data_IF_418903683974
#
_entry.id   IF_418903683974
#
_cell.length_a   1.000
_cell.length_b   1.000
_cell.length_c   1.000
_cell.angle_alpha   90.00
_cell.angle_beta   90.00
_cell.angle_gamma   90.00
#
_symmetry.space_group_name_H-M   'P 1'
#
loop_
_entity.id
_entity.type
_entity.pdbx_description
1 polymer ?
#
# COMPACT_ATOMS: atom_id res chain seq x y z
N UNK A 1 -21.45 31.30 -14.80
CA UNK A 1 -20.32 32.00 -16.04
C UNK A 1 -19.49 30.58 -15.70
N UNK A 2 -19.94 29.88 -16.93
CA UNK A 2 -19.26 28.21 -17.09
C UNK A 2 -17.47 28.51 -17.72
N UNK A 3 -16.86 27.86 -16.75
CA UNK A 3 -15.73 27.98 -17.68
C UNK A 3 -14.73 26.61 -18.04
N UNK A 4 -15.15 26.16 -19.34
CA UNK A 4 -14.43 25.04 -19.98
C UNK A 4 -13.36 25.20 -19.89
N UNK A 5 -12.72 24.05 -19.02
CA UNK A 5 -11.38 23.91 -19.59
C UNK A 5 -10.80 22.92 -20.05
N UNK A 6 -10.14 22.98 -20.98
CA UNK A 6 -9.37 22.41 -22.29
C UNK A 6 -8.65 21.60 -21.67
N UNK A 7 -8.55 20.11 -20.94
CA UNK A 7 -7.21 19.66 -21.23
C UNK A 7 -6.40 18.88 -22.28
N UNK A 8 -5.28 19.42 -22.35
CA UNK A 8 -4.44 18.96 -23.56
C UNK A 8 -3.73 17.89 -23.00
N UNK A 9 -3.98 17.02 -22.95
CA UNK A 9 -3.12 16.00 -22.75
C UNK A 9 -1.81 15.24 -23.68
N UNK A 10 -0.02 15.53 -23.29
CA UNK A 10 0.72 15.79 -23.87
C UNK A 10 1.29 13.78 -23.92
N UNK A 11 0.62 12.90 -24.27
CA UNK A 11 1.90 12.11 -24.46
C UNK A 11 2.69 11.95 -24.86
N UNK A 12 3.90 11.48 -24.14
CA UNK A 12 5.38 11.52 -24.11
C UNK A 12 5.69 10.18 -24.76
N UNK A 13 5.87 9.78 -25.77
CA UNK A 13 6.24 8.47 -26.52
C UNK A 13 7.37 7.92 -26.10
N UNK A 14 7.79 6.94 -25.68
CA UNK A 14 8.85 6.08 -25.47
C UNK A 14 8.83 5.06 -26.71
N UNK A 15 9.87 5.23 -27.29
CA UNK A 15 10.10 4.99 -28.35
C UNK A 15 11.31 3.49 -28.42
N UNK A 16 10.57 2.42 -27.89
CA UNK A 16 12.02 1.41 -28.08
C UNK A 16 12.22 1.29 -29.77
N UNK A 17 13.78 1.12 -29.39
CA UNK A 17 14.28 0.77 -30.86
C UNK A 17 14.87 -0.52 -30.72
N UNK A 18 13.73 -1.33 -31.87
CA UNK A 18 14.25 -2.95 -32.28
C UNK A 18 14.28 -2.40 -33.89
N UNK A 19 15.19 -2.80 -34.11
CA UNK A 19 15.37 -2.64 -36.06
C UNK A 19 14.57 -3.19 -36.68
N UNK A 20 13.92 -2.68 -37.69
CA UNK A 20 13.33 -2.65 -38.74
C UNK A 20 12.20 -1.68 -39.08
N UNK A 21 11.76 -0.89 -39.70
CA UNK A 21 10.57 -0.56 -40.36
C UNK A 21 9.68 -0.11 -39.52
N UNK A 22 9.29 1.25 -39.34
CA UNK A 22 8.45 2.26 -38.96
C UNK A 22 7.10 2.37 -39.80
N UNK A 23 5.79 1.62 -38.93
CA UNK A 23 4.69 2.51 -39.50
C UNK A 23 4.31 3.13 -38.75
N UNK A 24 3.68 4.39 -39.30
CA UNK A 24 3.18 5.27 -37.90
C UNK A 24 1.56 5.00 -38.51
N UNK A 25 0.88 4.46 -38.00
CA UNK A 25 -0.64 4.50 -38.18
C UNK A 25 -1.06 5.99 -36.74
N UNK A 26 -1.18 7.11 -37.80
CA UNK A 26 -2.14 8.54 -36.75
C UNK A 26 -3.50 8.33 -37.53
N UNK A 27 -4.38 7.40 -36.03
CA UNK A 27 -6.16 7.75 -36.54
C UNK A 27 -6.92 8.83 -35.85
N UNK A 28 -7.45 9.44 -36.52
CA UNK A 28 -8.03 10.75 -36.26
C UNK A 28 -8.48 10.70 -34.79
N UNK A 29 -8.56 11.46 -34.05
CA UNK A 29 -9.62 11.55 -32.33
C UNK A 29 -10.88 12.39 -33.00
N UNK A 30 -11.62 11.43 -33.23
CA UNK A 30 -12.92 12.17 -33.12
C UNK A 30 -13.78 12.01 -31.85
N UNK A 31 -14.42 13.06 -31.48
CA UNK A 31 -15.29 13.04 -30.58
C UNK A 31 -15.77 12.02 -29.44
N UNK A 32 -15.56 11.51 -28.71
CA UNK A 32 -16.17 10.69 -27.55
C UNK A 32 -16.44 11.67 -26.10
N UNK A 33 -17.96 12.56 -25.99
CA UNK A 33 -18.15 12.80 -24.72
C UNK A 33 -18.94 11.91 -24.33
N UNK A 34 -18.47 10.96 -23.44
CA UNK A 34 -19.25 10.35 -22.65
C UNK A 34 -19.30 10.42 -20.92
N UNK A 35 -20.01 10.81 -20.61
CA UNK A 35 -20.42 10.75 -19.08
C UNK A 35 -19.57 10.19 -18.22
N UNK A 36 -18.66 10.87 -17.16
CA UNK A 36 -17.97 9.88 -16.34
C UNK A 36 -18.12 10.59 -15.06
N UNK A 37 -19.61 9.90 -14.62
CA UNK A 37 -20.67 10.02 -13.54
C UNK A 37 -20.90 8.35 -13.16
N UNK A 38 -20.29 7.45 -13.26
CA UNK A 38 -20.56 6.43 -12.30
C UNK A 38 -19.55 5.05 -12.25
N UNK A 39 -18.01 5.72 -11.80
CA UNK A 39 -17.30 4.29 -11.17
C UNK A 39 -16.41 4.50 -10.58
N UNK A 40 -17.10 5.16 -9.62
CA UNK A 40 -15.96 5.10 -8.13
C UNK A 40 -16.31 5.18 -6.94
N UNK A 41 -17.51 4.40 -6.65
CA UNK A 41 -18.02 3.74 -5.33
C UNK A 41 -17.70 2.67 -5.03
N UNK A 42 -16.57 1.84 -5.28
CA UNK A 42 -16.31 1.00 -5.18
C UNK A 42 -15.03 0.60 -3.71
N UNK A 43 -14.36 1.49 -3.03
CA UNK A 43 -13.43 1.31 -2.59
C UNK A 43 -13.88 1.91 -1.00
N UNK A 44 -15.00 0.84 -0.67
CA UNK A 44 -15.36 0.84 0.77
C UNK A 44 -14.78 0.27 1.80
N UNK A 45 -13.70 0.42 2.67
CA UNK A 45 -13.77 0.09 3.68
C UNK A 45 -14.14 1.15 5.18
N UNK A 46 -15.85 0.73 4.73
CA UNK A 46 -16.49 1.39 6.00
C UNK A 46 -16.32 0.53 7.18
N UNK A 47 -16.06 1.15 8.77
CA UNK A 47 -16.36 0.10 9.78
C UNK A 47 -17.73 0.39 10.15
N UNK A 48 -18.63 -1.01 10.17
CA UNK A 48 -20.00 -0.78 10.77
C UNK A 48 -20.29 -0.37 12.11
N UNK A 49 -20.62 0.99 11.87
CA UNK A 49 -21.18 1.69 13.25
C UNK A 49 -22.70 1.50 13.15
N UNK A 50 -23.01 0.76 14.38
CA UNK A 50 -24.83 0.55 14.35
C UNK A 50 -25.02 1.76 14.82
N UNK A 51 -25.89 2.65 14.15
CA UNK A 51 -26.85 3.32 13.92
C UNK A 51 -27.88 3.40 15.33
N UNK A 52 -27.92 3.77 16.52
CA UNK A 52 -29.12 3.77 17.11
C UNK A 52 -29.89 5.02 17.27
N UNK A 53 -31.32 4.20 16.89
CA UNK A 53 -32.04 5.22 16.45
C UNK A 53 -32.81 6.06 17.64
N UNK A 54 -32.83 7.04 18.10
CA UNK A 54 -34.06 7.81 19.02
C UNK A 54 -34.22 8.99 18.75
N UNK A 55 -34.88 10.03 18.01
CA UNK A 55 -35.55 11.55 17.33
C UNK A 55 -35.25 12.24 18.44
N UNK A 56 -35.69 13.27 18.02
CA UNK A 56 -37.17 14.22 18.38
C UNK A 56 -36.36 15.94 19.03
N UNK A 57 -37.02 16.58 17.91
CA UNK A 57 -37.81 17.83 18.08
C UNK A 57 -36.67 19.37 18.89
N UNK A 58 -36.52 20.23 17.67
CA UNK A 58 -36.76 21.62 17.86
C UNK A 58 -36.98 22.18 19.20
N UNK A 59 -36.57 23.84 19.16
CA UNK A 59 -36.17 24.75 19.97
C UNK A 59 -35.73 26.11 20.17
N UNK A 60 -36.13 26.99 19.63
CA UNK A 60 -35.43 28.38 19.09
C UNK A 60 -35.13 29.14 20.48
N UNK A 61 -34.08 29.91 20.27
CA UNK A 61 -33.93 31.76 20.98
C UNK A 61 -33.42 31.24 22.78
N UNK A 62 -32.83 31.59 22.88
CA UNK A 62 -32.01 32.67 23.68
C UNK A 62 -30.81 32.64 24.20
N UNK A 63 -30.55 33.96 24.11
CA UNK A 63 -29.09 34.37 24.76
C UNK A 63 -29.06 34.47 26.51
N UNK A 64 -28.46 34.18 26.87
CA UNK A 64 -27.84 34.64 28.53
C UNK A 64 -26.43 34.26 28.62
N UNK A 65 -26.44 35.63 29.21
CA UNK A 65 -24.98 35.63 30.16
C UNK A 65 -24.42 35.52 31.28
N UNK A 66 -24.07 34.57 31.57
CA UNK A 66 -23.82 33.81 32.93
C UNK A 66 -22.30 34.61 33.21
N UNK A 67 -22.24 35.31 34.30
CA UNK A 67 -20.72 35.77 35.00
C UNK A 67 -20.01 34.23 35.42
N UNK A 68 -18.72 33.92 35.26
CA UNK A 68 -17.82 33.27 36.07
C UNK A 68 -17.72 33.29 37.67
N UNK A 69 -18.39 32.30 38.18
CA UNK A 69 -17.62 31.56 39.36
C UNK A 69 -16.79 30.49 39.76
N UNK A 70 -15.66 31.02 40.59
CA UNK A 70 -14.56 30.17 40.50
C UNK A 70 -15.03 29.24 41.69
N UNK A 71 -15.15 27.96 41.16
CA UNK A 71 -15.22 26.91 42.12
C UNK A 71 -13.78 25.38 41.83
N UNK A 72 -12.87 25.63 42.67
CA UNK A 72 -11.73 24.78 42.77
C UNK A 72 -12.61 23.30 42.55
N UNK A 73 -11.70 22.79 40.97
CA UNK A 73 -11.84 21.61 40.89
C UNK A 73 -10.55 20.99 40.88
N UNK A 74 -10.38 20.43 41.99
CA UNK A 74 -9.04 19.46 42.05
C UNK A 74 -9.40 18.04 41.18
N UNK A 75 -8.89 18.15 39.64
CA UNK A 75 -8.50 17.36 39.24
C UNK A 75 -7.41 16.61 39.69
N UNK A 76 -8.35 15.40 40.67
CA UNK A 76 -7.54 14.07 40.86
C UNK A 76 -7.05 13.60 39.11
N UNK A 77 -5.87 14.09 38.98
CA UNK A 77 -5.13 12.86 37.93
C UNK A 77 -5.42 11.83 38.03
N UNK A 78 -5.90 10.74 36.80
CA UNK A 78 -6.35 9.37 37.02
C UNK A 78 -5.17 9.17 36.76
N UNK A 79 -4.59 7.58 37.18
CA UNK A 79 -3.27 7.13 37.02
C UNK A 79 -3.15 7.21 35.31
N UNK A 80 -2.47 7.66 34.51
CA UNK A 80 -1.83 6.90 33.05
C UNK A 80 -1.88 5.61 33.01
N UNK A 81 -3.13 4.70 32.89
CA UNK A 81 -3.43 3.62 32.56
C UNK A 81 -1.86 3.33 31.86
N UNK A 82 -0.56 2.34 31.94
CA UNK A 82 0.34 2.61 31.23
C UNK A 82 -0.02 1.55 30.20
N UNK A 83 0.10 1.80 28.99
CA UNK A 83 0.03 0.53 28.14
C UNK A 83 0.49 -0.28 27.96
N UNK A 84 -0.48 -1.65 28.69
CA UNK A 84 0.70 -2.88 29.11
C UNK A 84 0.89 -3.15 27.00
N UNK A 85 1.86 -3.25 26.57
CA UNK A 85 2.71 -3.99 25.76
C UNK A 85 1.70 -5.53 25.74
N UNK A 86 0.65 -5.91 24.70
CA UNK A 86 0.22 -7.28 24.18
C UNK A 86 1.48 -8.33 24.98
N UNK A 87 0.72 -9.14 25.89
CA UNK A 87 2.32 -10.34 26.09
C UNK A 87 1.91 -11.20 24.74
N UNK A 88 3.16 -11.37 24.04
CA UNK A 88 2.99 -12.38 22.64
C UNK A 88 2.47 -13.53 23.26
N UNK A 89 1.59 -14.47 22.01
CA UNK A 89 0.86 -15.10 22.35
C UNK A 89 2.34 -16.67 22.84
N UNK A 90 2.03 -17.57 23.30
CA UNK A 90 2.79 -18.78 23.13
C UNK A 90 3.24 -19.05 21.90
N UNK A 91 2.75 -18.74 20.48
CA UNK A 91 3.30 -19.20 19.09
C UNK A 91 4.47 -18.37 19.52
N UNK A 92 3.77 -16.92 19.51
CA UNK A 92 4.84 -15.92 19.13
C UNK A 92 6.17 -15.99 20.28
N UNK A 93 6.03 -16.45 21.13
CA UNK A 93 7.20 -16.59 22.21
C UNK A 93 8.06 -17.73 21.32
N UNK A 94 7.24 -18.72 20.73
CA UNK A 94 8.06 -20.09 20.18
C UNK A 94 8.99 -19.65 19.19
N UNK A 95 8.44 -18.66 18.08
CA UNK A 95 9.04 -18.11 16.87
C UNK A 95 10.11 -17.36 17.81
N UNK A 96 9.51 -16.27 18.05
CA UNK A 96 10.91 -15.27 19.17
C UNK A 96 12.06 -16.45 19.20
N UNK A 97 12.30 -17.28 20.20
CA UNK A 97 12.77 -17.98 20.49
C UNK A 97 13.94 -18.30 19.94
N UNK A 98 13.34 -18.98 18.78
CA UNK A 98 14.43 -18.95 17.81
C UNK A 98 15.11 -18.13 17.17
N UNK A 99 14.93 -16.77 17.55
CA UNK A 99 16.17 -15.48 16.89
C UNK A 99 17.10 -15.54 18.23
N UNK A 100 18.57 -15.62 17.74
CA UNK A 100 19.93 -15.20 18.59
C UNK A 100 19.83 -13.69 18.97
N UNK A 101 20.07 -13.92 20.48
CA UNK A 101 20.40 -12.73 21.03
C UNK A 101 21.24 -11.54 20.01
N UNK A 102 20.75 -10.21 20.19
CA UNK A 102 21.33 -9.34 19.02
C UNK A 102 21.76 -9.93 17.96
N UNK A 103 20.82 -10.84 17.20
CA UNK A 103 21.07 -11.01 15.32
C UNK A 103 20.38 -9.94 15.00
N UNK A 104 21.50 -9.38 13.80
CA UNK A 104 20.71 -8.38 12.90
C UNK A 104 20.06 -8.85 11.79
N UNK A 105 20.64 -10.56 11.53
CA UNK A 105 19.89 -11.04 10.00
C UNK A 105 19.63 -12.18 10.52
N UNK A 106 18.16 -12.56 10.69
CA UNK A 106 17.47 -13.96 10.75
C UNK A 106 16.73 -14.38 9.58
N UNK A 107 17.35 -15.84 9.20
CA UNK A 107 16.43 -16.78 8.30
C UNK A 107 15.16 -17.05 9.12
N UNK A 108 13.77 -17.01 8.23
CA UNK A 108 12.75 -18.29 8.97
C UNK A 108 12.98 -19.48 9.09
N UNK A 109 12.17 -19.69 9.99
CA UNK A 109 13.02 -21.24 10.07
C UNK A 109 10.99 -22.17 9.37
N UNK A 110 11.22 -22.04 8.64
CA UNK A 110 9.58 -22.46 7.74
C UNK A 110 9.75 -23.85 7.32
N UNK A 111 8.47 -25.05 6.71
CA UNK A 111 8.17 -25.60 5.92
C UNK A 111 7.80 -25.28 4.98
N UNK A 112 8.39 -26.18 3.75
CA UNK A 112 8.01 -25.85 2.57
C UNK A 112 6.51 -26.18 1.79
N UNK A 113 5.88 -25.45 1.68
CA UNK A 113 4.33 -25.12 1.33
C UNK A 113 3.50 -25.23 2.65
N UNK A 114 4.05 -24.52 3.57
CA UNK A 114 3.84 -23.83 4.80
C UNK A 114 3.07 -22.64 4.63
N UNK A 115 2.20 -21.98 5.36
CA UNK A 115 1.34 -20.77 5.50
C UNK A 115 2.37 -19.77 6.58
N UNK A 116 3.64 -19.04 5.87
CA UNK A 116 4.57 -18.53 6.71
C UNK A 116 3.94 -16.99 7.41
N UNK A 117 2.67 -16.47 7.38
CA UNK A 117 2.28 -15.23 7.09
C UNK A 117 2.20 -14.69 9.15
N UNK A 118 1.73 -15.87 10.33
CA UNK A 118 1.98 -15.58 10.89
C UNK A 118 3.70 -15.26 11.42
N UNK A 119 4.10 -16.35 11.04
CA UNK A 119 5.79 -16.26 11.67
C UNK A 119 6.15 -15.09 10.83
N UNK A 120 6.30 -14.90 9.37
CA UNK A 120 6.76 -13.52 8.82
C UNK A 120 6.47 -12.78 9.62
N UNK A 121 5.02 -12.02 10.13
CA UNK A 121 5.18 -10.81 10.88
C UNK A 121 5.27 -10.93 12.18
N UNK A 122 5.30 -11.80 13.30
CA UNK A 122 5.75 -11.39 14.00
C UNK A 122 7.57 -11.59 14.33
N UNK A 123 8.16 -12.03 12.92
CA UNK A 123 10.08 -11.52 13.07
C UNK A 123 9.85 -10.07 12.87
N UNK A 124 8.70 -9.98 11.17
CA UNK A 124 9.26 -8.32 10.79
C UNK A 124 8.54 -7.71 12.31
N UNK A 125 7.90 -7.55 13.12
CA UNK A 125 7.04 -7.02 14.42
C UNK A 125 8.88 -7.25 15.10
N UNK A 126 8.95 -7.57 15.41
CA UNK A 126 10.26 -8.42 16.41
C UNK A 126 11.69 -7.35 15.99
N UNK A 127 11.71 -8.16 14.52
CA UNK A 127 13.03 -7.26 13.84
C UNK A 127 13.04 -5.46 13.85
N UNK A 128 11.99 -5.29 13.69
CA UNK A 128 11.74 -4.05 13.03
C UNK A 128 11.37 -3.00 14.63
N UNK A 129 11.54 -3.51 15.55
CA UNK A 129 11.45 -2.61 16.72
C UNK A 129 12.73 -2.21 17.52
N UNK A 130 13.56 -3.39 17.07
CA UNK A 130 15.22 -3.38 17.54
C UNK A 130 15.48 -2.78 16.05
N UNK A 131 15.50 -2.65 15.06
CA UNK A 131 16.30 -1.57 13.83
C UNK A 131 16.33 -0.64 14.03
N UNK A 132 17.45 0.01 14.08
CA UNK A 132 17.89 1.66 14.25
C UNK A 132 18.67 2.22 12.66
N UNK A 133 18.86 3.26 12.27
CA UNK A 133 19.15 3.98 11.00
C UNK A 133 20.93 3.19 11.08
N UNK A 134 21.34 3.34 12.31
CA UNK A 134 22.81 2.60 12.69
C UNK A 134 23.19 1.26 12.69
N UNK A 135 21.93 0.69 12.82
CA UNK A 135 22.04 -0.85 12.84
C UNK A 135 20.55 -1.51 12.37
N UNK A 136 19.98 -1.53 10.74
CA UNK A 136 19.56 -1.93 10.02
C UNK A 136 19.66 -3.69 10.44
N UNK A 137 17.90 -4.13 10.34
CA UNK A 137 18.28 -5.48 10.29
C UNK A 137 17.75 -6.35 8.68
N UNK A 138 18.17 -7.44 9.17
CA UNK A 138 17.56 -8.59 7.82
C UNK A 138 16.58 -9.17 8.33
N UNK A 139 15.60 -9.58 7.59
CA UNK A 139 14.90 -10.92 7.58
C UNK A 139 14.40 -11.40 6.24
N UNK A 140 15.03 -13.04 5.95
CA UNK A 140 15.31 -13.92 4.95
C UNK A 140 14.05 -14.88 4.81
N UNK A 141 13.30 -14.75 3.87
CA UNK A 141 12.64 -16.32 3.42
C UNK A 141 13.44 -17.01 3.03
N UNK A 142 13.29 -17.87 3.26
CA UNK A 142 14.74 -19.55 2.56
C UNK A 142 13.47 -19.92 1.18
N UNK A 143 14.85 -20.39 0.39
CA UNK A 143 14.09 -20.59 -0.76
C UNK A 143 12.74 -21.90 -0.60
N UNK A 144 11.77 -21.52 -1.30
CA UNK A 144 10.86 -22.15 -1.46
C UNK A 144 9.37 -22.12 -1.89
N UNK A 145 8.36 -22.81 -1.54
CA UNK A 145 6.88 -22.66 -1.84
C UNK A 145 6.25 -22.03 -0.52
N UNK A 146 5.81 -21.01 -0.28
CA UNK A 146 5.52 -20.47 0.29
C UNK A 146 3.58 -19.56 0.56
N UNK A 147 2.82 -20.18 1.35
CA UNK A 147 1.24 -19.39 1.51
C UNK A 147 1.60 -18.19 2.28
N UNK A 148 0.73 -16.99 1.38
CA UNK A 148 0.09 -16.08 2.40
C UNK A 148 -1.26 -16.02 2.49
N UNK A 149 -1.93 -15.97 4.01
CA UNK A 149 -3.14 -15.98 4.07
C UNK A 149 -3.59 -14.63 4.90
N UNK A 150 -2.76 -13.43 5.00
CA UNK A 150 -3.39 -12.17 5.75
C UNK A 150 -2.14 -11.22 5.12
N UNK A 151 -1.85 -9.90 5.58
CA UNK A 151 -1.55 -9.30 5.34
C UNK A 151 -0.02 -8.93 6.25
N UNK A 152 1.16 -9.06 5.35
CA UNK A 152 2.76 -8.86 5.62
C UNK A 152 2.92 -7.01 6.05
N UNK A 153 3.53 -7.14 7.55
CA UNK A 153 4.31 -5.94 7.71
C UNK A 153 5.16 -5.26 7.66
N UNK A 154 5.98 -4.41 7.43
CA UNK A 154 7.05 -4.25 7.10
C UNK A 154 7.08 -2.91 7.91
N UNK A 155 8.82 -2.49 8.14
CA UNK A 155 8.79 -1.85 9.09
C UNK A 155 10.31 -0.95 8.73
N UNK A 156 10.31 0.22 9.41
CA UNK A 156 11.46 0.80 9.08
C UNK A 156 12.73 0.40 9.48
N UNK A 157 13.81 0.48 9.18
CA UNK A 157 14.75 0.25 8.52
C UNK A 157 15.43 -1.59 8.33
N UNK A 158 14.47 -2.15 7.87
CA UNK A 158 14.28 -3.50 7.44
C UNK A 158 14.39 -3.99 6.17
N UNK A 159 15.40 -5.12 6.13
CA UNK A 159 15.42 -5.92 4.69
C UNK A 159 14.30 -6.66 4.51
N UNK A 160 13.38 -7.24 3.49
CA UNK A 160 12.89 -8.37 3.45
C UNK A 160 13.78 -9.18 2.42
N UNK A 161 14.68 -10.27 2.53
CA UNK A 161 15.23 -10.48 1.11
C UNK A 161 14.39 -12.38 1.02
N UNK A 162 13.56 -12.52 -0.37
CA UNK A 162 13.49 -13.70 -0.59
C UNK A 162 13.71 -14.23 -1.73
N UNK A 163 14.91 -14.28 -1.90
CA UNK A 163 15.13 -14.75 -3.21
C UNK A 163 15.25 -16.28 -3.64
N UNK A 164 14.51 -16.76 -4.58
CA UNK A 164 13.84 -17.96 -4.33
C UNK A 164 12.76 -18.58 -3.94
N UNK A 165 11.92 -17.63 -2.99
CA UNK A 165 10.76 -17.99 -2.42
C UNK A 165 9.96 -17.82 -3.46
N UNK A 166 8.73 -18.51 -3.26
CA UNK A 166 7.63 -18.48 -4.40
C UNK A 166 6.83 -17.96 -3.23
N UNK A 167 5.61 -16.99 -2.41
CA UNK A 167 4.86 -16.70 -1.82
C UNK A 167 3.37 -16.10 -2.87
N UNK A 168 2.65 -17.26 -2.07
CA UNK A 168 0.81 -17.53 -2.71
C UNK A 168 0.34 -17.03 -2.13
N UNK A 169 -0.53 -15.98 -2.67
CA UNK A 169 -1.84 -15.55 -1.80
C UNK A 169 -2.99 -16.34 -1.92
N UNK A 170 -2.94 -16.81 -0.49
CA UNK A 170 -4.45 -17.92 -0.57
C UNK A 170 -5.92 -17.00 -0.19
N UNK A 171 -6.01 -15.93 0.69
CA UNK A 171 -7.47 -15.40 0.47
C UNK A 171 -7.66 -15.86 -1.48
N UNK A 172 -9.41 -15.43 -0.78
CA UNK A 172 -10.04 -14.61 -1.90
C UNK A 172 -10.74 -13.36 -2.40
N UNK A 173 -10.55 -13.25 -0.72
CA UNK A 173 -10.98 -11.30 -0.29
C UNK A 173 -10.49 -10.17 -0.79
N UNK A 174 -10.95 -9.06 -0.96
CA UNK A 174 -9.51 -7.89 -1.35
C UNK A 174 -8.64 -7.61 0.20
N UNK A 175 -7.65 -7.89 0.52
CA UNK A 175 -6.67 -7.44 0.86
C UNK A 175 -5.14 -7.19 0.27
N UNK A 176 -4.91 -6.37 0.91
CA UNK A 176 -3.36 -6.08 0.34
C UNK A 176 -2.38 -7.14 0.94
N UNK A 177 -1.58 -7.75 0.15
CA UNK A 177 -0.66 -8.54 0.12
C UNK A 177 0.32 -8.04 1.65
N UNK A 178 1.41 -6.99 1.26
CA UNK A 178 2.16 -6.34 1.83
C UNK A 178 2.00 -4.57 2.23
N UNK A 179 1.56 -4.56 3.34
CA UNK A 179 2.08 -2.94 3.87
C UNK A 179 3.35 -2.59 5.02
N UNK A 180 3.14 -1.33 4.53
CA UNK A 180 4.33 -0.81 5.66
C UNK A 180 3.40 -0.23 7.58
N UNK A 181 3.73 -0.58 7.96
CA UNK A 181 3.07 -0.25 9.35
C UNK A 181 1.99 -1.41 9.62
N UNK A 182 1.36 -0.86 11.28
CA UNK A 182 0.22 -1.51 11.63
C UNK A 182 -0.85 -0.53 10.92
N UNK A 183 -2.00 -0.64 11.53
CA UNK A 183 -3.31 -0.02 10.89
C UNK A 183 -3.33 1.28 10.90
N UNK A 184 -2.85 2.42 11.96
CA UNK A 184 -2.66 3.52 11.90
C UNK A 184 -1.62 4.22 12.06
N UNK A 185 -1.12 4.92 10.93
CA UNK A 185 0.34 5.86 10.69
C UNK A 185 -0.19 7.02 11.76
N UNK A 186 0.51 7.39 12.42
CA UNK A 186 0.43 8.84 13.05
C UNK A 186 1.46 10.34 12.85
N UNK A 187 2.09 9.62 12.09
CA UNK A 187 2.68 10.80 10.85
C UNK A 187 3.25 10.68 9.31
N UNK A 188 3.03 12.07 9.06
CA UNK A 188 2.53 12.13 7.73
C UNK A 188 3.49 12.75 6.34
N UNK A 189 3.39 13.38 5.83
CA UNK A 189 4.76 13.71 4.82
C UNK A 189 5.17 12.41 4.27
N UNK A 190 6.76 12.38 4.36
CA UNK A 190 7.04 11.25 4.41
C UNK A 190 8.19 10.64 5.70
N UNK A 191 7.17 11.23 6.61
CA UNK A 191 8.20 10.75 8.41
C UNK A 191 7.42 9.30 8.76
N UNK A 192 6.82 8.98 7.86
CA UNK A 192 6.03 7.20 8.80
C UNK A 192 7.00 6.30 8.69
N UNK A 193 7.78 6.04 7.58
CA UNK A 193 8.72 5.11 7.26
C UNK A 193 9.75 5.05 6.56
N UNK A 194 11.34 4.36 6.70
CA UNK A 194 12.14 4.85 6.03
C UNK A 194 13.15 3.75 5.86
N UNK A 195 13.71 3.70 5.08
CA UNK A 195 15.13 2.79 5.19
C UNK A 195 14.61 1.25 4.62
N UNK A 196 13.46 1.26 4.12
CA UNK A 196 12.70 -0.40 3.82
C UNK A 196 14.05 -0.79 2.28
N UNK A 197 14.20 -2.11 2.43
CA UNK A 197 14.66 -2.79 1.36
C UNK A 197 13.81 -4.47 1.38
N UNK A 198 12.61 -4.52 -0.11
CA UNK A 198 12.27 -5.83 -0.37
C UNK A 198 13.01 -5.99 -1.69
N UNK A 199 13.47 -7.17 -1.24
CA UNK A 199 14.52 -7.57 -2.56
C UNK A 199 14.20 -9.28 -3.11
N UNK A 200 13.80 -9.35 -4.28
CA UNK A 200 13.82 -10.88 -4.62
C UNK A 200 12.14 -11.57 -4.30
N UNK A 201 11.87 -12.43 -4.91
CA UNK A 201 10.86 -13.14 -4.37
C UNK A 201 9.58 -13.57 -5.23
N UNK A 202 9.20 -14.44 -5.97
CA UNK A 202 7.72 -14.53 -6.28
C UNK A 202 6.64 -14.25 -5.43
N UNK A 203 5.82 -13.05 -6.15
CA UNK A 203 4.78 -12.67 -5.33
C UNK A 203 3.60 -12.79 -5.97
N UNK A 204 2.61 -14.12 -5.83
CA UNK A 204 1.64 -14.37 -6.39
C UNK A 204 0.11 -14.25 -5.94
N UNK A 205 -0.35 -13.00 -6.16
CA UNK A 205 -1.86 -12.40 -6.08
C UNK A 205 -2.81 -13.87 -6.28
N UNK A 206 -2.14 -14.56 -6.84
CA UNK A 206 -3.22 -15.62 -7.69
C UNK A 206 -4.80 -15.61 -7.68
N UNK A 207 -4.91 -13.86 -8.56
CA UNK A 207 -6.49 -14.18 -9.13
C UNK A 207 -7.04 -15.40 -9.75
N UNK A 208 -6.37 -16.53 -10.30
CA UNK A 208 -7.15 -17.55 -11.19
C UNK A 208 -7.90 -18.47 -10.17
N UNK A 209 -7.78 -18.56 -8.59
CA UNK A 209 -8.68 -19.07 -7.71
C UNK A 209 -10.06 -18.63 -7.23
N UNK A 210 -9.75 -17.75 -7.36
CA UNK A 210 -11.09 -17.04 -7.08
C UNK A 210 -12.28 -17.12 -8.09
N UNK A 211 -13.23 -17.63 -7.63
CA UNK A 211 -14.05 -17.83 -8.05
C UNK A 211 -15.14 -16.97 -8.59
N UNK A 212 -16.22 -16.17 -7.88
CA UNK A 212 -16.10 -14.81 -8.42
C UNK A 212 -15.38 -13.73 -8.99
N UNK A 213 -14.72 -13.44 -10.04
CA UNK A 213 -13.91 -12.45 -10.14
C UNK A 213 -14.91 -11.54 -10.15
N UNK A 214 -15.80 -11.18 -10.67
CA UNK A 214 -16.48 -9.79 -10.97
C UNK A 214 -17.08 -9.42 -9.48
N UNK A 215 -17.43 -10.30 -8.77
CA UNK A 215 -17.93 -9.83 -7.60
C UNK A 215 -16.81 -9.25 -6.64
N UNK A 216 -15.79 -9.74 -6.67
CA UNK A 216 -14.72 -9.83 -5.80
C UNK A 216 -13.83 -8.45 -6.10
N UNK A 217 -13.65 -7.46 -4.96
CA UNK A 217 -12.45 -6.13 -5.13
C UNK A 217 -11.17 -6.86 -5.16
N UNK A 218 -10.52 -5.34 -6.28
CA UNK A 218 -9.20 -5.67 -6.32
C UNK A 218 -8.43 -5.99 -5.56
N UNK A 219 -7.15 -6.70 -6.04
CA UNK A 219 -5.77 -7.37 -5.22
C UNK A 219 -5.00 -6.09 -5.48
N UNK A 220 -4.17 -5.65 -4.02
CA UNK A 220 -3.02 -4.78 -4.02
C UNK A 220 -2.42 -5.74 -3.64
N UNK A 221 -0.76 -6.01 -4.56
CA UNK A 221 0.35 -6.71 -3.99
C UNK A 221 1.33 -5.72 -2.72
N UNK A 222 1.69 -4.43 -2.93
CA UNK A 222 2.42 -4.09 -1.96
C UNK A 222 1.70 -2.71 -1.90
N UNK A 223 1.35 -1.72 -0.58
CA UNK A 223 1.03 -0.73 -0.15
C UNK A 223 2.27 -0.10 0.47
N UNK A 224 2.70 1.40 0.04
CA UNK A 224 3.63 1.68 0.75
C UNK A 224 3.09 3.26 0.86
N UNK A 225 2.88 4.06 1.85
CA UNK A 225 2.32 5.28 2.02
C UNK A 225 3.81 5.99 3.51
N UNK A 226 3.95 7.41 3.09
CA UNK A 226 4.25 8.29 4.18
C UNK A 226 5.61 7.59 4.43
N UNK A 227 6.04 7.10 3.35
CA UNK A 227 7.50 6.91 3.25
C UNK A 227 8.88 7.29 2.61
N UNK A 228 10.13 7.20 2.86
CA UNK A 228 11.41 7.36 2.48
C UNK A 228 12.60 6.49 2.12
N UNK A 229 13.61 6.31 1.22
CA UNK A 229 14.52 5.76 1.00
C UNK A 229 13.64 4.30 0.91
N UNK A 230 13.01 3.98 -0.10
CA UNK A 230 12.25 2.63 -0.14
C UNK A 230 12.75 1.97 -1.43
N UNK A 231 13.31 0.96 -1.77
CA UNK A 231 13.76 0.11 -2.42
C UNK A 231 12.71 -1.41 -2.73
N UNK A 232 12.00 -0.86 -4.16
CA UNK A 232 11.54 -3.02 -4.44
C UNK A 232 12.36 -3.37 -5.44
N UNK A 233 13.26 -4.18 -5.23
CA UNK A 233 14.31 -4.69 -6.20
C UNK A 233 14.00 -6.20 -6.33
N UNK A 234 14.37 -6.49 -7.89
CA UNK A 234 14.19 -8.10 -8.12
C UNK A 234 12.85 -9.07 -7.81
N UNK A 235 11.80 -8.26 -7.82
CA UNK A 235 10.93 -8.69 -7.51
C UNK A 235 9.77 -9.22 -8.32
N UNK A 236 9.49 -10.63 -8.15
CA UNK A 236 8.33 -10.88 -9.52
C UNK A 236 7.18 -10.72 -8.79
N UNK A 237 5.73 -9.92 -9.49
CA UNK A 237 4.05 -10.23 -9.17
C UNK A 237 3.47 -10.65 -10.13
N UNK A 238 3.17 -11.64 -9.88
CA UNK A 238 2.41 -12.20 -10.37
C UNK A 238 0.23 -12.33 -10.48
N UNK A 239 -0.32 -12.64 -11.35
CA UNK A 239 -1.86 -13.13 -11.23
C UNK A 239 -2.81 -11.84 -10.26
N UNK A 240 -2.20 -10.62 -11.10
CA UNK A 240 -3.53 -9.73 -10.48
C UNK A 240 -4.77 -9.52 -10.89
N UNK A 241 -5.45 -9.15 -10.15
CA UNK A 241 -7.02 -8.98 -9.97
C UNK A 241 -7.71 -7.92 -9.90
N UNK A 242 -7.53 -6.86 -10.78
CA UNK A 242 -8.25 -5.74 -11.30
C UNK A 242 -7.90 -4.23 -10.50
N UNK A 243 -6.77 -4.30 -9.36
CA UNK A 243 -5.97 -3.68 -8.80
C UNK A 243 -3.89 -3.31 -9.04
N UNK A 244 -3.57 -3.08 -8.37
CA UNK A 244 -2.13 -2.70 -8.58
C UNK A 244 -1.11 -3.78 -7.91
N UNK A 245 -0.17 -4.37 -8.46
CA UNK A 245 0.98 -4.58 -7.98
C UNK A 245 1.84 -4.22 -6.86
N UNK A 246 1.82 -2.67 -6.97
CA UNK A 246 2.54 -1.61 -6.39
C UNK A 246 2.26 -0.27 -6.20
N UNK A 247 1.73 0.06 -4.71
CA UNK A 247 1.02 1.33 -5.04
C UNK A 247 1.71 2.27 -3.83
N UNK A 248 1.91 3.20 -4.55
CA UNK A 248 2.81 4.36 -3.84
C UNK A 248 2.17 5.60 -3.60
N UNK A 249 2.22 6.32 -2.24
CA UNK A 249 1.80 7.29 -2.19
C UNK A 249 2.19 8.13 -0.92
N UNK A 250 2.59 9.44 -0.93
CA UNK A 250 3.52 10.11 0.04
C UNK A 250 4.51 9.28 0.06
N UNK A 251 5.59 9.32 -0.58
CA UNK A 251 7.18 8.59 -1.02
C UNK A 251 7.97 9.58 -1.17
N UNK A 252 9.13 9.25 -0.92
CA UNK A 252 10.23 10.39 -1.18
C UNK A 252 10.89 9.52 -1.72
N UNK A 253 12.39 9.71 -2.64
CA UNK A 253 13.60 8.50 -2.67
C UNK A 253 13.31 6.63 -2.96
N UNK A 254 12.25 6.93 -3.73
CA UNK A 254 11.81 5.12 -4.35
C UNK A 254 12.67 4.70 -5.00
N UNK A 255 13.08 3.64 -5.01
CA UNK A 255 13.76 2.92 -6.35
C UNK A 255 12.85 1.55 -6.76
N UNK A 256 12.09 1.47 -7.90
CA UNK A 256 12.35 0.32 -8.26
C UNK A 256 12.43 -0.45 -9.54
N UNK A 257 13.22 -1.19 -9.01
CA UNK A 257 14.10 -1.48 -10.00
C UNK A 257 14.38 -3.33 -10.48
N UNK A 258 14.63 -3.64 -11.88
CA UNK A 258 14.40 -5.28 -11.86
C UNK A 258 13.42 -5.85 -11.50
N UNK A 259 12.57 -5.26 -11.88
CA UNK A 259 11.16 -6.10 -11.21
C UNK A 259 10.28 -6.80 -12.44
N UNK A 260 9.35 -7.56 -12.02
CA UNK A 260 8.81 -8.10 -13.49
C UNK A 260 7.02 -8.33 -12.61
N UNK A 261 6.57 -7.79 -13.51
CA UNK A 261 5.25 -7.33 -13.70
C UNK A 261 4.12 -8.42 -14.51
N UNK A 262 3.51 -9.05 -14.33
CA UNK A 262 2.85 -9.93 -15.04
C UNK A 262 1.80 -10.76 -14.59
N UNK A 263 0.58 -10.70 -15.81
CA UNK A 263 -0.50 -11.11 -15.69
C UNK A 263 -1.37 -10.67 -15.02
N UNK A 264 -2.53 -10.11 -15.21
CA UNK A 264 -3.79 -9.53 -15.35
C UNK A 264 -5.27 -10.36 -15.71
N UNK A 265 -6.35 -10.63 -14.94
CA UNK A 265 -7.54 -10.96 -15.23
C UNK A 265 -8.01 -10.04 -16.46
N UNK A 266 -7.72 -10.76 -17.58
CA UNK A 266 -8.06 -9.58 -18.70
C UNK A 266 -9.76 -9.64 -19.24
N UNK A 267 -10.50 -10.31 -19.01
CA UNK A 267 -11.59 -10.20 -19.32
C UNK A 267 -12.68 -8.53 -18.39
N UNK A 268 -11.67 -8.28 -17.74
CA UNK A 268 -11.90 -6.99 -16.97
C UNK A 268 -12.22 -5.76 -17.68
N UNK A 269 -13.16 -5.16 -17.52
CA UNK A 269 -13.17 -3.85 -18.98
C UNK A 269 -13.18 -2.48 -18.08
N UNK A 270 -12.86 -2.39 -16.79
CA UNK A 270 -12.90 -1.24 -15.83
C UNK A 270 -11.41 -0.93 -16.00
N UNK A 271 -11.30 0.86 -15.37
CA UNK A 271 -9.99 1.18 -15.42
C UNK A 271 -9.23 0.71 -14.14
N UNK A 272 -8.40 1.38 -13.41
CA UNK A 272 -7.17 1.13 -12.72
C UNK A 272 -6.78 0.43 -12.38
N UNK A 273 -5.79 -0.57 -13.22
CA UNK A 273 -4.78 -1.53 -13.74
C UNK A 273 -3.42 -0.98 -13.97
N UNK A 274 -2.86 -0.40 -13.82
CA UNK A 274 -1.46 -0.08 -13.82
C UNK A 274 -1.11 -0.68 -12.67
N UNK A 275 0.79 -1.51 -13.10
CA UNK A 275 1.04 -2.34 -12.56
C UNK A 275 1.91 -1.70 -10.93
N UNK A 276 2.35 -0.04 -11.35
CA UNK A 276 2.79 0.68 -10.34
C UNK A 276 1.88 2.04 -10.39
N UNK A 277 1.25 2.45 -9.22
CA UNK A 277 0.63 3.45 -9.05
C UNK A 277 1.42 4.49 -8.51
N UNK A 278 1.17 5.80 -8.62
CA UNK A 278 1.42 7.14 -7.90
C UNK A 278 0.69 7.63 -7.65
N UNK A 279 0.27 7.88 -5.99
CA UNK A 279 -1.04 8.89 -5.45
C UNK A 279 -0.44 9.31 -4.87
N UNK A 280 -1.15 10.36 -4.16
CA UNK A 280 -1.36 11.39 -3.65
C UNK A 280 -1.72 10.51 -2.08
N UNK A 281 -1.70 10.90 -0.69
CA UNK A 281 -2.34 10.49 0.40
C UNK A 281 -3.73 11.06 0.54
N UNK A 282 -4.75 10.73 0.14
CA UNK A 282 -5.78 11.15 -0.06
C UNK A 282 -6.72 9.58 0.46
N UNK A 283 -8.23 9.95 1.39
CA UNK A 283 -9.15 9.10 2.16
C UNK A 283 -9.68 8.44 0.64
N UNK A 284 -10.01 8.87 -0.06
CA UNK A 284 -10.34 7.74 -1.15
C UNK A 284 -10.09 6.92 -1.86
N UNK A 285 -8.46 7.56 -2.29
CA UNK A 285 -7.29 6.80 -3.11
C UNK A 285 -6.61 5.85 -2.46
N UNK A 286 -6.15 6.15 -1.07
CA UNK A 286 -4.95 5.73 -0.24
C UNK A 286 -5.64 5.39 1.05
N UNK A 287 -6.83 5.09 1.06
CA UNK A 287 -7.28 4.36 2.40
C UNK A 287 -6.29 3.56 3.83
N UNK A 288 -6.44 3.83 4.80
CA UNK A 288 -5.87 3.08 5.89
C UNK A 288 -3.75 3.88 5.70
N UNK A 289 -3.47 4.77 5.67
CA UNK A 289 -2.52 5.46 5.53
C UNK A 289 -3.06 7.20 5.99
N UNK A 290 -3.38 7.46 7.34
CA UNK A 290 -3.70 8.30 7.82
C UNK A 290 -2.14 9.22 8.12
N UNK A 291 -2.29 10.49 8.54
CA UNK A 291 -3.29 11.51 7.95
C UNK A 291 -3.09 11.37 6.31
N UNK A 292 -4.74 11.85 5.85
CA UNK A 292 -5.01 12.16 4.63
C UNK A 292 -4.07 13.65 4.79
N UNK A 293 -3.13 14.05 3.98
CA UNK A 293 -2.59 15.31 4.09
C UNK A 293 -2.27 15.32 2.71
N UNK A 294 -2.32 14.54 1.78
CA UNK A 294 -2.59 14.72 0.46
C UNK A 294 -0.81 15.14 0.11
N UNK A 295 -0.11 14.21 0.69
CA UNK A 295 1.66 14.44 0.26
C UNK A 295 1.85 13.38 -0.83
N UNK A 296 2.55 13.82 -2.08
CA UNK A 296 2.69 12.82 -3.17
C UNK A 296 4.01 12.84 -3.37
N UNK A 297 3.94 11.71 -4.42
CA UNK A 297 5.33 10.81 -5.28
C UNK A 297 6.69 12.15 -5.47
N UNK A 298 7.61 11.97 -4.64
CA UNK A 298 8.79 12.43 -5.06
C UNK A 298 10.04 11.71 -5.28
N UNK A 299 10.74 11.81 -5.80
CA UNK A 299 12.12 11.05 -6.35
C UNK A 299 11.77 9.80 -6.79
N UNK A 300 11.10 9.52 -7.48
CA UNK A 300 10.62 8.09 -7.67
C UNK A 300 11.25 7.53 -8.97
N UNK A 301 12.39 6.61 -8.78
CA UNK A 301 12.97 5.81 -10.07
C UNK A 301 13.04 4.47 -10.40
N UNK A 302 12.22 4.28 -11.60
CA UNK A 302 11.23 3.06 -12.42
C UNK A 302 12.18 2.83 -13.24
N UNK A 303 13.16 1.65 -13.18
CA UNK A 303 13.93 1.45 -14.10
C UNK A 303 14.05 -0.39 -14.51
N UNK A 304 14.50 -0.60 -15.34
CA UNK A 304 15.11 -1.58 -15.89
C UNK A 304 13.57 -2.68 -15.10
N UNK A 305 12.54 -2.66 -15.27
CA UNK A 305 11.60 -3.35 -14.96
C UNK A 305 10.99 -3.99 -16.31
N UNK A 306 10.46 -4.91 -16.32
CA UNK A 306 9.64 -5.91 -17.12
C UNK A 306 8.06 -5.70 -17.01
N UNK A 307 7.47 -5.76 -17.93
CA UNK A 307 5.65 -5.71 -17.60
C UNK A 307 5.29 -6.48 -18.89
N UNK A 308 4.56 -7.29 -18.22
CA UNK A 308 4.39 -8.95 -19.75
C UNK A 308 2.56 -8.72 -18.74
N UNK A 309 1.62 -9.03 -20.31
CA UNK A 309 0.61 -9.31 -20.23
C UNK A 309 -0.54 -8.14 -19.35
N UNK A 310 0.24 -7.01 -19.09
CA UNK A 310 -0.57 -6.01 -18.26
C UNK A 310 -1.02 -5.16 -19.47
N UNK A 311 -2.24 -4.30 -18.42
CA UNK A 311 -2.69 -3.11 -19.35
C UNK A 311 -1.35 -2.06 -19.08
N UNK A 312 -1.27 -1.23 -17.74
CA UNK A 312 -0.34 -0.42 -17.95
C UNK A 312 0.70 -0.49 -16.82
N UNK A 313 1.58 0.30 -17.24
CA UNK A 313 2.65 -0.33 -16.46
C UNK A 313 2.87 0.99 -15.53
N UNK A 314 2.84 2.13 -15.55
CA UNK A 314 3.02 3.05 -14.38
C UNK A 314 1.35 4.16 -14.32
N UNK A 315 0.63 4.66 -13.76
CA UNK A 315 -0.06 5.52 -14.03
C UNK A 315 -0.31 6.27 -12.45
N UNK A 316 -1.47 6.99 -12.47
CA UNK A 316 -1.74 7.49 -11.39
C UNK A 316 -3.28 8.02 -11.32
N UNK A 317 -4.25 8.10 -10.30
CA UNK A 317 -5.01 8.05 -10.05
C UNK A 317 -5.41 9.31 -9.55
N UNK A 318 -4.91 9.87 -8.50
CA UNK A 318 -4.59 11.59 -7.85
C UNK A 318 -3.77 12.78 -8.24
N UNK A 319 -4.35 13.80 -8.57
CA UNK A 319 -3.82 14.80 -8.92
C UNK A 319 -4.04 16.17 -7.88
N UNK A 320 -2.93 16.66 -7.33
CA UNK A 320 -3.50 17.78 -6.51
C UNK A 320 -3.10 19.16 -6.85
N UNK A 321 -3.76 20.33 -6.91
CA UNK A 321 -3.72 21.15 -8.29
C UNK A 321 -2.39 22.10 -7.80
N UNK A 322 -2.12 21.82 -6.72
CA UNK A 322 -0.62 23.08 -5.97
C UNK A 322 0.67 22.01 -5.93
N UNK A 323 0.44 20.41 -5.70
CA UNK A 323 1.63 19.63 -5.16
C UNK A 323 1.51 18.48 -6.66
N UNK A 324 2.44 18.94 -7.94
CA UNK A 324 2.82 18.01 -8.61
C UNK A 324 3.68 16.84 -8.04
N UNK A 325 3.74 15.91 -8.47
CA UNK A 325 4.77 14.61 -8.49
C UNK A 325 5.72 15.26 -9.45
N UNK A 326 7.02 15.10 -8.32
CA UNK A 326 8.31 15.12 -8.72
C UNK A 326 9.39 14.27 -9.32
N UNK A 327 10.30 14.47 -10.31
CA UNK A 327 11.39 13.99 -10.17
C UNK A 327 11.13 12.52 -10.54
N UNK A 328 10.19 11.90 -11.23
CA UNK A 328 9.54 10.79 -11.27
C UNK A 328 10.24 10.31 -12.54
N UNK A 329 11.01 8.92 -12.60
CA UNK A 329 11.99 8.64 -13.99
C UNK A 329 11.93 7.03 -14.29
#
# INVERSE_FOLDING_TARGET
MNIKMFLTVTLLGVSLYLGGSSVIYAESAENVTENFEDSFSDCDLEPEMEEDETGFYGGTDEVGFFSADESDNDFEEEPEEALLTPVPSDNEQQILATIPEGAAVVTLDVADGSDITETLNTVLHFMGQRATDETPCTVIIPQGSYLISGTIHMYSNLTLYAEGAVLTKTCTDKHVVLRLGDDILSAGGYDGYHNITIEGGTWDLNYPVVEDKEGTGGFVGFRIGHARHVTVKNVTFLNNLKSHFLELAGTEDVTVTGCTFRGYWQEYEGGGQECIQLDACLDYIFPGYQPFDGAVCENVRITDNIFENVFAGVGSHSMIYDRPYRNIV
#
